data_IF_158858685369
#
_entry.id   IF_158858685369
#
_cell.length_a   1.000
_cell.length_b   1.000
_cell.length_c   1.000
_cell.angle_alpha   90.00
_cell.angle_beta   90.00
_cell.angle_gamma   90.00
#
_symmetry.space_group_name_H-M   'P 1'
#
loop_
_entity.id
_entity.type
_entity.pdbx_description
1 polymer ?
#
# COMPACT_ATOMS: atom_id res chain seq x y z
N UNK A 1 4.92 -0.78 1.42
CA UNK A 1 3.30 -1.19 0.82
C UNK A 1 3.41 -1.63 -0.65
N UNK A 2 2.97 -2.47 -1.56
CA UNK A 2 3.67 -2.72 -2.66
C UNK A 2 2.05 -2.94 -3.21
N UNK A 3 2.32 -2.79 -4.28
CA UNK A 3 1.02 -3.02 -5.20
C UNK A 3 1.07 -3.75 -6.48
N UNK A 4 0.21 -4.52 -6.70
CA UNK A 4 0.17 -6.02 -7.75
C UNK A 4 -1.01 -5.79 -8.47
N UNK A 5 -1.10 -5.42 -9.89
CA UNK A 5 -2.34 -5.44 -10.75
C UNK A 5 -2.52 -6.90 -11.34
N UNK A 6 -3.90 -7.25 -11.23
CA UNK A 6 -4.72 -8.71 -12.07
C UNK A 6 -3.41 -8.71 -13.38
N UNK A 7 -2.98 -10.14 -13.51
CA UNK A 7 -2.41 -10.80 -14.65
C UNK A 7 -0.92 -10.10 -14.81
N UNK A 8 -1.00 -8.92 -13.77
CA UNK A 8 1.04 -8.63 -13.72
C UNK A 8 1.39 -9.58 -13.00
N UNK A 9 3.23 -9.70 -13.84
CA UNK A 9 3.86 -10.05 -12.94
C UNK A 9 4.93 -9.02 -11.84
N UNK A 10 4.41 -7.68 -12.21
CA UNK A 10 4.87 -6.23 -11.70
C UNK A 10 4.98 -5.92 -10.65
N UNK A 11 5.30 -5.76 -9.54
CA UNK A 11 4.90 -5.09 -8.60
C UNK A 11 5.61 -3.72 -8.73
N UNK A 12 4.61 -2.30 -7.83
CA UNK A 12 4.79 -1.20 -8.11
C UNK A 12 4.82 -0.35 -6.80
N UNK A 13 5.58 0.62 -6.83
CA UNK A 13 5.13 1.43 -5.85
C UNK A 13 4.64 2.36 -5.78
N UNK A 14 3.48 2.20 -4.98
CA UNK A 14 1.70 3.18 -4.75
C UNK A 14 1.90 4.52 -3.92
N UNK A 15 2.67 4.50 -3.13
CA UNK A 15 2.38 5.74 -2.58
C UNK A 15 3.28 6.54 -2.70
N UNK A 16 2.27 7.92 -2.40
CA UNK A 16 2.65 8.76 -3.05
C UNK A 16 3.47 9.78 -2.29
N UNK A 17 4.64 9.63 -2.19
CA UNK A 17 5.58 9.87 -1.63
C UNK A 17 6.83 10.14 -2.13
N UNK A 18 6.68 10.20 -3.36
CA UNK A 18 7.90 10.20 -4.42
C UNK A 18 8.06 8.80 -4.60
N UNK A 19 7.17 8.12 -4.97
CA UNK A 19 7.39 6.44 -5.21
C UNK A 19 8.24 5.99 -4.54
N UNK A 20 8.39 5.66 -3.30
CA UNK A 20 8.81 5.08 -2.52
C UNK A 20 8.01 3.81 -2.11
N UNK A 21 8.64 2.84 -1.35
CA UNK A 21 8.17 1.50 -0.85
C UNK A 21 7.90 1.46 0.02
N UNK A 22 8.27 2.70 1.58
CA UNK A 22 8.02 2.35 2.20
C UNK A 22 7.48 3.79 3.22
N UNK A 23 7.17 3.62 4.05
CA UNK A 23 7.15 5.00 5.04
C UNK A 23 7.29 4.62 6.60
N UNK A 24 7.71 5.83 7.02
CA UNK A 24 8.03 5.10 8.71
C UNK A 24 6.43 5.69 9.49
N UNK A 25 6.39 4.79 10.51
CA UNK A 25 5.12 4.79 11.08
C UNK A 25 4.92 6.20 11.89
N UNK A 26 4.06 6.68 12.04
CA UNK A 26 3.73 7.85 13.04
C UNK A 26 3.49 7.57 14.27
N UNK A 27 3.76 8.46 15.24
CA UNK A 27 2.96 8.43 16.60
C UNK A 27 1.73 7.19 17.06
N UNK A 28 1.29 7.05 18.13
CA UNK A 28 -0.30 6.43 18.51
C UNK A 28 -1.51 7.50 18.53
N UNK A 29 -2.42 7.14 17.91
CA UNK A 29 -3.48 8.54 18.17
C UNK A 29 -4.66 7.23 17.80
N UNK A 30 -5.73 8.16 19.02
CA UNK A 30 -7.34 7.99 19.52
C UNK A 30 -6.96 6.43 19.44
N UNK A 31 -6.22 5.96 20.50
CA UNK A 31 -5.91 4.21 20.70
C UNK A 31 -5.46 3.50 19.80
N UNK A 32 -4.74 3.92 18.80
CA UNK A 32 -3.77 3.08 18.07
C UNK A 32 -2.26 3.26 18.36
N UNK A 33 -1.47 1.78 18.61
CA UNK A 33 -0.44 2.21 18.80
C UNK A 33 0.53 3.26 18.08
N UNK A 34 0.31 3.32 16.54
CA UNK A 34 1.02 3.64 15.57
C UNK A 34 -0.01 4.51 14.68
N UNK A 35 0.00 5.31 14.15
CA UNK A 35 -0.79 5.69 12.92
C UNK A 35 -0.18 6.62 11.83
N UNK A 36 0.07 6.60 10.46
CA UNK A 36 0.12 7.23 9.07
C UNK A 36 -0.66 7.43 8.15
N UNK A 37 -1.42 8.85 7.92
CA UNK A 37 -2.20 9.03 6.91
C UNK A 37 -0.88 8.91 5.49
N UNK A 38 -1.29 8.12 4.67
CA UNK A 38 -1.15 8.11 3.08
C UNK A 38 -2.25 8.21 2.85
N UNK A 39 -1.49 8.80 1.18
CA UNK A 39 -1.78 8.58 -0.12
C UNK A 39 -1.29 7.70 -1.38
N UNK A 40 -1.79 7.44 -1.96
CA UNK A 40 -1.50 6.00 -2.97
C UNK A 40 -1.65 6.49 -4.57
N UNK A 41 -1.11 6.33 -5.44
CA UNK A 41 -1.43 6.41 -6.57
C UNK A 41 -1.40 5.36 -7.64
N UNK A 42 -2.91 5.10 -8.38
CA UNK A 42 -2.91 3.74 -8.80
C UNK A 42 -2.93 4.05 -10.41
N UNK A 43 -2.17 3.47 -11.39
CA UNK A 43 -1.73 3.70 -12.84
C UNK A 43 -3.23 3.94 -13.60
N UNK A 44 -3.91 2.79 -13.27
CA UNK A 44 -4.94 1.98 -13.89
C UNK A 44 -5.83 1.48 -13.85
N UNK A 45 -7.30 1.07 -13.86
CA UNK A 45 -8.27 0.41 -13.10
C UNK A 45 -8.16 -1.09 -13.71
N UNK A 46 -9.17 -1.69 -12.63
CA UNK A 46 -8.96 -3.13 -12.35
C UNK A 46 -8.70 -3.21 -11.28
N UNK A 47 -8.33 -4.92 -10.92
CA UNK A 47 -8.49 -5.79 -9.42
C UNK A 47 -7.05 -5.41 -9.31
N UNK A 48 -6.28 -4.80 -7.89
CA UNK A 48 -5.62 -4.85 -7.12
C UNK A 48 -5.22 -5.63 -5.66
N UNK A 49 -4.09 -5.93 -5.57
CA UNK A 49 -3.34 -6.84 -4.61
C UNK A 49 -2.53 -5.72 -3.83
N UNK A 50 -2.70 -5.14 -2.77
CA UNK A 50 -2.08 -4.23 -1.78
C UNK A 50 -1.79 -5.10 -0.74
N UNK A 51 -0.09 -5.39 -1.08
CA UNK A 51 0.66 -6.14 0.29
C UNK A 51 1.48 -4.94 0.88
N UNK A 52 1.07 -5.65 2.22
CA UNK A 52 1.31 -4.11 3.77
C UNK A 52 2.50 -5.59 4.17
N UNK A 53 3.28 -4.43 4.53
CA UNK A 53 4.67 -5.01 5.32
C UNK A 53 4.69 -4.34 6.22
N UNK A 54 5.57 -5.48 7.68
CA UNK A 54 6.64 -4.26 8.99
C UNK A 54 7.33 -4.96 8.98
N UNK A 55 7.93 -4.00 8.54
CA UNK A 55 9.38 -4.56 8.36
C UNK A 55 9.34 -5.58 6.69
N UNK A 56 10.23 -6.44 7.31
CA UNK A 56 10.02 -7.73 5.98
C UNK A 56 9.03 -8.70 6.22
N UNK A 57 8.29 -8.46 7.11
CA UNK A 57 7.39 -9.47 6.84
C UNK A 57 5.92 -9.05 6.61
N UNK A 58 5.52 -9.88 5.90
CA UNK A 58 4.11 -9.41 5.35
C UNK A 58 2.83 -9.62 6.69
N UNK A 59 2.56 -8.50 6.39
CA UNK A 59 1.25 -8.25 8.03
C UNK A 59 0.31 -8.58 7.40
N UNK A 60 -0.29 -8.26 5.66
CA UNK A 60 -1.68 -8.69 5.15
C UNK A 60 -1.87 -7.81 3.57
N UNK A 61 -2.86 -8.33 3.41
CA UNK A 61 -3.12 -8.67 2.14
C UNK A 61 -4.28 -7.79 1.60
N UNK A 62 -4.60 -6.74 0.56
CA UNK A 62 -5.70 -6.05 0.90
C UNK A 62 -6.06 -6.01 -0.47
N UNK A 63 -7.08 -6.58 -0.97
CA UNK A 63 -7.88 -6.65 -2.73
C UNK A 63 -8.75 -5.94 -2.60
N UNK A 64 -8.42 -4.98 -3.69
CA UNK A 64 -9.99 -4.25 -4.45
C UNK A 64 -9.94 -4.02 -5.51
N UNK A 65 -11.22 -4.40 -6.31
CA UNK A 65 -11.47 -3.50 -7.75
C UNK A 65 -11.05 -1.73 -7.03
N UNK A 66 -10.46 -1.40 -8.34
CA UNK A 66 -10.61 0.30 -8.93
C UNK A 66 -10.67 0.60 -9.86
N UNK A 67 -11.89 1.25 -9.86
CA UNK A 67 -12.80 2.42 -11.05
C UNK A 67 -12.02 3.61 -11.42
N UNK A 68 -12.39 3.68 -12.41
CA UNK A 68 -12.15 4.68 -12.90
C UNK A 68 -12.54 6.56 -12.40
#
# INVERSE_FOLDING_TARGET
>A
MVGVHEGSQTAYPILDNGWKWTMQLGSAVNGADAYVPCAITIPKPGEWAFLLYDGDELFDVLVYEIEE
#
